data_IF_707988835288
#
_entry.id   IF_707988835288
#
_cell.length_a   1.000
_cell.length_b   1.000
_cell.length_c   1.000
_cell.angle_alpha   90.00
_cell.angle_beta   90.00
_cell.angle_gamma   90.00
#
_symmetry.space_group_name_H-M   'P 1'
#
loop_
_entity.id
_entity.type
_entity.pdbx_description
1 polymer ?
#
# COMPACT_ATOMS: atom_id res chain seq x y z
N UNK A 1 -66.62 10.00 -23.59
CA UNK A 1 -65.28 9.53 -24.54
C UNK A 1 -64.50 10.63 -24.68
N UNK A 2 -63.65 10.93 -24.24
CA UNK A 2 -62.00 10.75 -24.99
C UNK A 2 -61.38 10.05 -23.73
N UNK A 3 -59.93 10.04 -23.86
CA UNK A 3 -59.36 9.89 -25.28
C UNK A 3 -57.84 8.48 -24.87
N UNK A 4 -57.74 7.61 -24.62
CA UNK A 4 -57.03 6.39 -24.62
C UNK A 4 -55.67 6.39 -25.19
N UNK A 5 -54.84 8.12 -25.65
CA UNK A 5 -53.71 8.24 -26.10
C UNK A 5 -52.62 8.16 -25.31
N UNK A 6 -52.99 8.51 -23.80
CA UNK A 6 -51.77 8.57 -22.71
C UNK A 6 -51.09 7.88 -22.40
N UNK A 7 -52.06 6.41 -22.07
CA UNK A 7 -51.20 5.58 -20.71
C UNK A 7 -50.25 4.83 -21.67
N UNK A 8 -49.75 4.29 -23.10
CA UNK A 8 -49.49 3.72 -24.15
C UNK A 8 -48.06 4.30 -24.50
N UNK A 9 -47.83 5.15 -24.39
CA UNK A 9 -46.37 6.26 -24.76
C UNK A 9 -46.07 6.46 -23.39
N UNK A 10 -46.04 6.49 -22.07
CA UNK A 10 -45.22 6.03 -20.86
C UNK A 10 -44.75 4.87 -20.58
N UNK A 11 -45.65 3.75 -21.06
CA UNK A 11 -44.80 2.38 -20.61
C UNK A 11 -43.80 1.69 -21.72
N UNK A 12 -44.14 2.46 -23.14
CA UNK A 12 -42.87 1.97 -23.83
C UNK A 12 -41.36 3.63 -23.46
N UNK A 13 -41.84 4.40 -23.23
CA UNK A 13 -40.76 4.95 -22.92
C UNK A 13 -40.08 4.32 -21.24
N UNK A 14 -40.43 3.52 -20.59
CA UNK A 14 -40.13 2.65 -19.44
C UNK A 14 -39.28 1.42 -19.75
N UNK A 15 -39.97 0.86 -20.44
CA UNK A 15 -39.75 -0.40 -20.71
C UNK A 15 -38.20 -0.53 -21.82
N UNK A 16 -38.45 0.22 -22.92
CA UNK A 16 -37.01 0.60 -23.12
C UNK A 16 -36.12 1.80 -22.69
N UNK A 17 -35.78 1.86 -21.51
CA UNK A 17 -34.70 2.69 -20.47
C UNK A 17 -34.46 1.22 -19.61
N UNK A 18 -35.49 0.20 -19.27
CA UNK A 18 -35.44 -0.83 -18.48
C UNK A 18 -34.61 -2.25 -19.39
N UNK A 19 -34.89 -2.42 -19.98
CA UNK A 19 -34.22 -3.04 -21.11
C UNK A 19 -32.79 -2.78 -21.96
N UNK A 20 -32.49 -1.72 -21.58
CA UNK A 20 -31.09 -0.89 -22.47
C UNK A 20 -30.00 -1.17 -21.34
N UNK A 21 -30.19 -1.20 -20.61
CA UNK A 21 -28.59 -1.68 -19.09
C UNK A 21 -28.53 -3.06 -18.87
N UNK A 22 -28.67 -3.77 -19.82
CA UNK A 22 -28.68 -5.91 -20.02
C UNK A 22 -28.15 -6.29 -21.50
N UNK A 23 -27.60 -5.21 -21.88
CA UNK A 23 -25.68 -6.03 -22.45
C UNK A 23 -24.65 -5.36 -22.96
N UNK A 24 -23.93 -4.33 -21.71
CA UNK A 24 -22.82 -4.23 -21.71
C UNK A 24 -21.95 -4.70 -20.59
N UNK A 25 -22.10 -6.00 -19.79
CA UNK A 25 -21.07 -6.90 -19.21
C UNK A 25 -20.56 -7.61 -20.97
N UNK A 26 -20.39 -7.04 -21.51
CA UNK A 26 -19.13 -7.47 -22.96
C UNK A 26 -18.34 -7.70 -22.04
N UNK A 27 -17.95 -9.04 -21.81
CA UNK A 27 -16.61 -9.45 -20.90
C UNK A 27 -15.28 -8.53 -21.80
N UNK A 28 -14.78 -8.41 -21.07
CA UNK A 28 -13.01 -7.91 -21.54
C UNK A 28 -12.48 -9.65 -21.69
N UNK A 29 -13.06 -9.70 -22.75
CA UNK A 29 -11.98 -11.37 -22.97
C UNK A 29 -10.85 -10.72 -23.21
N UNK A 30 -9.61 -10.99 -22.53
CA UNK A 30 -8.38 -10.96 -22.39
C UNK A 30 -8.17 -11.61 -23.69
N UNK A 31 -7.99 -10.90 -24.70
CA UNK A 31 -7.05 -11.65 -25.89
C UNK A 31 -5.51 -12.32 -25.65
N UNK A 32 -5.61 -13.41 -25.13
CA UNK A 32 -4.61 -13.80 -24.69
C UNK A 32 -3.94 -14.21 -26.44
N UNK A 33 -3.51 -13.28 -26.88
CA UNK A 33 -2.39 -13.92 -28.37
C UNK A 33 -2.34 -15.02 -28.35
N UNK A 34 -2.90 -16.63 -28.75
CA UNK A 34 -1.91 -17.57 -29.21
C UNK A 34 -1.05 -17.30 -29.82
N UNK A 35 0.16 -17.79 -28.52
CA UNK A 35 1.44 -17.91 -28.82
C UNK A 35 1.68 -18.47 -30.76
N UNK A 36 2.24 -17.65 -31.27
CA UNK A 36 3.26 -17.87 -32.72
C UNK A 36 3.32 -19.50 -32.60
N UNK A 37 2.60 -20.66 -33.50
CA UNK A 37 3.16 -21.24 -34.58
C UNK A 37 3.59 -22.86 -33.69
N UNK A 38 2.31 -23.43 -32.80
CA UNK A 38 2.40 -24.88 -32.31
C UNK A 38 2.46 -25.64 -33.80
N UNK A 39 3.89 -24.87 -34.35
CA UNK A 39 4.31 -26.37 -35.61
C UNK A 39 4.05 -27.78 -35.14
N UNK A 40 3.91 -29.06 -35.48
CA UNK A 40 4.32 -30.26 -35.00
C UNK A 40 5.63 -30.43 -34.10
N UNK A 41 5.65 -30.96 -32.82
CA UNK A 41 6.84 -30.79 -32.44
C UNK A 41 7.78 -31.72 -32.98
N UNK A 42 9.03 -31.94 -33.49
CA UNK A 42 9.44 -32.82 -34.24
C UNK A 42 9.68 -34.17 -33.08
N UNK A 43 9.52 -35.20 -32.83
CA UNK A 43 9.54 -36.31 -32.92
C UNK A 43 11.13 -36.15 -31.39
N UNK A 44 10.54 -36.23 -30.34
CA UNK A 44 11.76 -35.82 -29.35
C UNK A 44 12.99 -37.41 -29.57
N UNK A 45 14.60 -36.77 -30.44
CA UNK A 45 15.20 -37.63 -30.45
C UNK A 45 15.24 -38.83 -29.43
N UNK A 46 15.32 -39.93 -30.19
CA UNK A 46 15.62 -41.31 -29.41
C UNK A 46 16.99 -41.27 -28.16
N UNK A 47 18.03 -40.34 -28.48
CA UNK A 47 19.41 -40.24 -27.57
C UNK A 47 19.45 -38.45 -27.91
N UNK A 48 19.85 -38.19 -26.56
CA UNK A 48 20.34 -36.53 -26.82
C UNK A 48 22.06 -36.64 -26.49
N UNK A 49 22.68 -36.02 -27.10
CA UNK A 49 24.27 -35.97 -26.88
C UNK A 49 24.12 -34.90 -25.28
N UNK A 50 25.16 -35.90 -25.07
CA UNK A 50 26.45 -35.44 -23.49
C UNK A 50 26.56 -33.87 -23.44
N UNK A 51 26.74 -33.51 -24.59
CA UNK A 51 27.16 -31.59 -24.78
C UNK A 51 26.51 -31.00 -23.89
N UNK A 52 26.98 -30.34 -23.02
CA UNK A 52 26.84 -29.64 -22.38
C UNK A 52 26.63 -27.48 -23.16
N UNK A 53 25.85 -27.44 -23.12
CA UNK A 53 25.29 -26.20 -24.28
C UNK A 53 24.42 -25.56 -23.74
N UNK A 54 23.79 -24.82 -22.58
CA UNK A 54 23.15 -25.03 -21.85
C UNK A 54 21.96 -23.93 -22.27
N UNK A 55 20.39 -24.28 -22.13
CA UNK A 55 19.62 -23.25 -22.34
C UNK A 55 18.44 -22.74 -21.82
N UNK A 56 17.52 -21.88 -21.54
CA UNK A 56 16.67 -21.79 -20.98
C UNK A 56 15.13 -22.15 -22.31
N UNK A 57 14.41 -23.13 -21.21
CA UNK A 57 13.53 -23.65 -21.69
C UNK A 57 11.76 -23.15 -21.12
N UNK A 58 11.36 -22.70 -21.79
CA UNK A 58 10.10 -22.23 -21.68
C UNK A 58 8.80 -23.34 -21.77
N UNK A 59 7.45 -23.52 -20.64
CA UNK A 59 6.09 -25.02 -20.91
C UNK A 59 5.51 -23.37 -20.16
N UNK A 60 4.44 -23.27 -20.56
CA UNK A 60 3.42 -21.69 -20.14
C UNK A 60 4.21 -20.97 -19.28
N UNK A 61 3.89 -20.85 -18.20
CA UNK A 61 4.60 -20.39 -16.93
C UNK A 61 5.66 -20.64 -16.52
N UNK A 62 5.98 -21.77 -16.70
CA UNK A 62 7.68 -22.63 -16.04
C UNK A 62 8.44 -22.10 -17.21
N UNK A 63 9.47 -21.35 -16.55
CA UNK A 63 11.16 -21.60 -17.16
C UNK A 63 12.11 -22.19 -16.33
N UNK A 64 12.88 -23.07 -17.33
CA UNK A 64 13.92 -24.32 -16.55
C UNK A 64 15.12 -24.02 -17.27
N UNK A 65 16.28 -23.99 -16.47
CA UNK A 65 17.87 -24.56 -17.18
C UNK A 65 17.43 -25.76 -17.76
N UNK A 66 18.07 -26.01 -18.93
CA UNK A 66 18.57 -27.68 -19.40
C UNK A 66 20.03 -27.43 -19.65
N UNK A 67 20.74 -28.67 -19.90
CA UNK A 67 22.00 -29.21 -20.25
C UNK A 67 22.18 -28.65 -21.80
N UNK A 68 21.44 -29.21 -22.31
CA UNK A 68 21.10 -28.78 -24.02
C UNK A 68 19.92 -28.12 -24.31
N UNK A 69 19.90 -27.85 -25.51
CA UNK A 69 18.49 -27.75 -26.20
C UNK A 69 18.16 -29.14 -26.76
N UNK A 70 18.75 -30.28 -26.97
CA UNK A 70 18.21 -31.64 -27.04
C UNK A 70 17.00 -31.97 -25.79
N UNK A 71 18.13 -31.93 -24.33
CA UNK A 71 17.03 -32.13 -23.41
C UNK A 71 16.33 -31.63 -23.12
N UNK A 72 15.99 -30.26 -23.35
CA UNK A 72 15.02 -29.11 -23.31
C UNK A 72 13.52 -29.49 -23.76
N UNK A 73 14.07 -30.05 -25.34
CA UNK A 73 12.70 -30.70 -26.57
C UNK A 73 12.51 -31.80 -26.19
N UNK A 74 13.13 -32.78 -25.65
CA UNK A 74 12.64 -34.60 -25.51
C UNK A 74 11.60 -34.04 -24.43
N UNK A 75 11.75 -33.04 -22.93
CA UNK A 75 11.09 -32.86 -22.30
C UNK A 75 9.52 -31.88 -22.31
N UNK A 76 9.78 -31.28 -23.28
CA UNK A 76 8.73 -30.24 -24.21
C UNK A 76 8.36 -29.09 -23.74
N UNK A 77 9.80 -29.09 -23.65
CA UNK A 77 9.69 -27.09 -23.55
C UNK A 77 10.38 -26.52 -25.06
N UNK A 78 9.91 -25.96 -24.87
CA UNK A 78 10.19 -24.69 -26.25
C UNK A 78 11.63 -23.64 -25.61
N UNK A 79 12.70 -23.73 -26.31
CA UNK A 79 13.51 -22.79 -25.96
C UNK A 79 13.38 -20.82 -26.43
N UNK A 80 13.38 -20.49 -25.23
CA UNK A 80 13.60 -19.19 -24.95
C UNK A 80 14.33 -18.45 -25.38
N UNK A 81 15.78 -18.84 -24.94
CA UNK A 81 17.18 -18.16 -24.87
C UNK A 81 17.77 -19.26 -25.04
N UNK A 82 19.20 -19.26 -25.64
CA UNK A 82 20.00 -19.74 -25.60
C UNK A 82 21.12 -19.13 -23.67
N UNK A 83 21.83 -20.10 -23.42
CA UNK A 83 22.40 -20.00 -21.32
C UNK A 83 21.59 -20.07 -20.64
N UNK A 84 21.62 -20.14 -19.90
CA UNK A 84 20.96 -20.83 -17.81
C UNK A 84 19.99 -19.64 -18.11
N UNK A 85 18.29 -20.35 -17.42
CA UNK A 85 17.46 -19.00 -17.07
C UNK A 85 18.24 -18.21 -16.04
N UNK A 86 17.44 -17.01 -15.96
CA UNK A 86 17.97 -15.67 -15.05
C UNK A 86 16.93 -16.53 -14.13
N UNK A 87 17.87 -17.00 -12.87
CA UNK A 87 16.76 -17.58 -11.77
C UNK A 87 16.76 -15.81 -10.91
N UNK A 88 15.62 -15.33 -10.35
CA UNK A 88 15.95 -14.58 -9.52
C UNK A 88 17.07 -14.82 -8.27
N UNK A 89 17.68 -13.34 -8.31
CA UNK A 89 19.16 -13.73 -7.92
C UNK A 89 19.18 -14.44 -6.56
N UNK A 90 19.53 -16.08 -6.36
CA UNK A 90 19.84 -16.61 -5.55
C UNK A 90 20.91 -15.90 -4.70
N UNK A 91 20.40 -14.72 -3.77
CA UNK A 91 20.55 -14.03 -2.76
C UNK A 91 21.04 -14.66 -1.53
N UNK A 92 21.67 -16.01 -1.41
CA UNK A 92 21.86 -16.86 -0.26
C UNK A 92 23.15 -16.57 0.40
N UNK A 93 23.97 -15.18 0.03
CA UNK A 93 24.71 -15.39 0.67
C UNK A 93 25.02 -13.63 0.95
N UNK A 94 24.33 -12.83 1.98
CA UNK A 94 24.52 -11.79 1.67
C UNK A 94 25.75 -11.50 3.20
N UNK A 95 26.22 -10.07 2.70
CA UNK A 95 27.04 -10.13 3.90
C UNK A 95 26.51 -9.45 5.03
N UNK A 96 26.91 -9.47 6.36
CA UNK A 96 26.77 -8.84 7.44
C UNK A 96 27.01 -7.73 7.70
N UNK A 97 27.34 -6.61 6.29
CA UNK A 97 27.58 -5.14 6.27
C UNK A 97 26.03 -4.65 6.93
N UNK A 98 26.32 -3.10 7.81
CA UNK A 98 24.82 -2.71 8.22
C UNK A 98 24.85 -1.69 7.51
N UNK A 99 24.24 -1.11 6.39
CA UNK A 99 24.01 -0.06 5.38
C UNK A 99 22.30 -0.41 4.89
N UNK A 100 21.69 0.62 6.20
CA UNK A 100 20.03 0.14 5.85
C UNK A 100 19.51 0.56 5.08
N UNK A 101 18.47 0.00 4.56
CA UNK A 101 17.72 0.50 3.25
C UNK A 101 16.10 0.66 3.71
N UNK A 102 15.63 1.12 3.24
CA UNK A 102 13.86 1.20 2.99
C UNK A 102 13.51 0.57 2.04
N UNK A 103 12.70 -0.75 1.84
CA UNK A 103 12.49 -1.74 0.64
C UNK A 103 10.66 -1.30 0.91
N UNK A 104 10.26 -1.72 -0.04
CA UNK A 104 8.55 -1.73 -0.35
C UNK A 104 8.25 -2.92 -1.20
N UNK A 105 7.30 -3.42 -0.41
CA UNK A 105 6.41 -5.09 -0.91
C UNK A 105 5.16 -4.72 -1.06
N UNK A 106 3.94 -4.34 -2.02
CA UNK A 106 2.95 -4.52 -2.06
C UNK A 106 2.09 -3.51 -1.26
N UNK A 107 2.72 -2.34 -1.01
CA UNK A 107 2.56 -1.36 -0.19
C UNK A 107 2.94 -1.17 1.27
N UNK A 108 3.32 -2.25 1.75
CA UNK A 108 4.05 -2.02 3.15
C UNK A 108 5.62 -1.49 2.31
N UNK A 109 5.98 -0.95 3.76
CA UNK A 109 7.41 -0.71 3.91
C UNK A 109 7.65 -1.22 4.72
N UNK A 110 9.61 -1.50 5.11
CA UNK A 110 10.17 -2.29 5.69
C UNK A 110 12.05 -1.96 5.90
N UNK A 111 12.30 -1.79 6.92
CA UNK A 111 13.46 -1.49 6.82
C UNK A 111 14.42 -2.63 6.57
N UNK A 112 15.65 -2.68 6.32
CA UNK A 112 16.30 -4.13 5.71
C UNK A 112 17.78 -3.67 6.53
N UNK A 113 18.85 -4.47 6.83
CA UNK A 113 19.99 -4.36 7.14
C UNK A 113 20.93 -3.51 6.46
N UNK A 114 20.72 -4.33 5.02
CA UNK A 114 21.53 -3.83 3.90
C UNK A 114 20.46 -3.90 2.60
N UNK A 115 20.63 -3.71 1.73
CA UNK A 115 20.16 -4.01 0.27
C UNK A 115 20.66 -5.49 0.19
N UNK A 116 21.22 -6.28 0.23
CA UNK A 116 21.25 -7.77 -0.39
C UNK A 116 20.30 -8.36 0.22
N UNK A 117 19.74 -8.16 1.81
CA UNK A 117 18.79 -8.69 2.04
C UNK A 117 17.39 -7.92 2.28
N UNK A 118 17.23 -7.12 1.65
CA UNK A 118 16.23 -6.12 1.24
C UNK A 118 15.93 -7.04 -0.51
N UNK A 119 16.38 -7.31 -1.41
CA UNK A 119 16.93 -8.11 -2.68
C UNK A 119 16.07 -9.40 -2.30
N UNK A 120 16.98 -9.97 -1.42
CA UNK A 120 17.00 -11.55 -1.14
C UNK A 120 15.03 -12.09 -0.96
N UNK A 121 14.96 -10.95 0.37
CA UNK A 121 13.34 -10.72 0.44
C UNK A 121 12.16 -10.47 -0.31
N UNK A 122 12.86 -10.20 -1.59
CA UNK A 122 11.94 -9.27 -2.50
C UNK A 122 11.21 -8.09 -2.87
N UNK A 123 11.79 -7.32 -1.72
CA UNK A 123 11.54 -5.86 -2.03
C UNK A 123 12.30 -5.13 -2.53
N UNK A 124 11.34 -3.89 -2.93
CA UNK A 124 11.80 -3.57 -3.85
C UNK A 124 12.48 -1.79 -3.39
N UNK A 125 14.09 -1.62 -3.07
CA UNK A 125 14.73 -0.25 -2.68
C UNK A 125 14.10 0.80 -3.29
N UNK A 126 13.22 1.67 -2.09
CA UNK A 126 12.79 3.28 -2.25
C UNK A 126 13.13 4.02 -1.70
N UNK A 127 14.05 4.01 -0.61
CA UNK A 127 15.20 5.26 0.20
C UNK A 127 16.26 4.18 0.25
N UNK A 128 17.38 5.30 1.12
CA UNK A 128 18.49 4.96 1.38
C UNK A 128 18.35 4.94 3.08
N UNK A 129 18.88 4.47 3.86
CA UNK A 129 18.66 4.16 4.93
C UNK A 129 17.00 3.81 5.60
N UNK A 130 16.94 4.23 6.64
CA UNK A 130 15.44 3.11 7.58
C UNK A 130 14.11 3.34 6.88
N UNK A 131 13.15 3.16 7.17
CA UNK A 131 11.85 3.44 6.80
C UNK A 131 11.56 4.40 7.78
N UNK A 132 11.29 5.86 7.37
CA UNK A 132 10.88 6.66 7.95
C UNK A 132 9.20 6.39 8.87
N UNK A 133 9.16 6.13 9.83
CA UNK A 133 8.02 6.09 10.87
C UNK A 133 7.52 6.87 11.47
N UNK A 134 8.07 8.28 11.18
CA UNK A 134 7.90 9.48 11.99
C UNK A 134 7.58 10.24 10.46
N UNK A 135 6.52 11.46 10.72
CA UNK A 135 7.16 12.61 9.60
C UNK A 135 8.38 13.17 10.13
N UNK A 136 9.15 14.15 8.77
CA UNK A 136 10.03 14.84 9.50
C UNK A 136 10.01 15.75 10.83
N UNK A 137 10.67 15.96 11.74
CA UNK A 137 10.55 16.88 12.87
C UNK A 137 9.89 18.09 11.90
N UNK A 138 9.10 18.65 11.95
CA UNK A 138 8.52 20.22 11.73
C UNK A 138 9.56 20.91 11.83
N UNK A 139 10.21 21.90 10.97
CA UNK A 139 11.24 23.03 10.68
C UNK A 139 10.43 23.63 12.38
N UNK A 140 11.74 23.70 13.36
CA UNK A 140 11.12 25.02 14.40
C UNK A 140 10.34 26.29 13.47
N UNK A 141 9.73 26.78 13.69
CA UNK A 141 9.03 27.63 13.26
C UNK A 141 9.11 28.70 14.37
N UNK A 142 10.64 29.83 14.31
CA UNK A 142 11.50 30.82 14.70
C UNK A 142 9.57 31.95 15.09
N UNK A 143 9.33 31.84 16.66
CA UNK A 143 8.39 32.83 16.45
C UNK A 143 6.88 32.42 17.24
N UNK A 144 6.45 30.65 17.23
CA UNK A 144 6.27 30.53 18.35
C UNK A 144 6.35 30.24 19.42
N UNK A 145 5.25 31.25 20.33
CA UNK A 145 5.67 31.51 21.63
C UNK A 145 5.85 30.16 22.34
N UNK A 146 6.38 30.19 23.54
CA UNK A 146 6.58 29.15 23.61
C UNK A 146 5.19 28.79 24.86
N UNK A 147 4.06 27.94 24.66
CA UNK A 147 3.23 27.92 25.49
C UNK A 147 3.88 27.89 26.86
N UNK A 148 3.63 28.61 27.59
CA UNK A 148 4.30 29.14 28.79
C UNK A 148 3.96 27.53 29.51
N UNK A 149 4.77 26.81 30.01
CA UNK A 149 5.20 25.49 30.62
C UNK A 149 4.51 25.47 31.82
N UNK A 150 3.59 25.05 31.67
CA UNK A 150 2.47 25.15 33.13
C UNK A 150 3.16 25.75 34.25
N UNK A 151 3.01 27.22 34.34
CA UNK A 151 3.60 27.81 35.51
C UNK A 151 3.12 27.01 37.00
N UNK A 152 4.07 26.37 37.78
CA UNK A 152 4.08 25.73 39.14
C UNK A 152 3.14 25.71 39.35
N UNK A 153 2.49 24.86 40.10
CA UNK A 153 0.95 25.21 41.12
C UNK A 153 1.38 26.55 41.79
N UNK A 154 0.76 27.12 41.83
CA UNK A 154 0.33 29.03 41.98
C UNK A 154 0.39 28.72 43.94
N UNK A 155 0.94 29.54 44.72
CA UNK A 155 0.02 29.85 45.87
C UNK A 155 -1.33 30.46 45.56
N UNK A 156 -2.18 30.14 45.78
CA UNK A 156 -3.69 31.17 45.43
C UNK A 156 -4.18 31.70 46.84
N UNK A 157 -4.75 32.86 46.48
CA UNK A 157 -5.37 33.74 47.66
C UNK A 157 -6.75 32.90 47.70
N UNK A 158 -7.42 32.82 48.79
CA UNK A 158 -8.99 32.13 48.99
C UNK A 158 -9.72 33.11 48.87
N UNK A 159 -9.57 34.08 47.89
CA UNK A 159 -10.27 34.83 47.16
C UNK A 159 -11.67 34.39 46.29
N UNK A 160 -12.72 34.40 46.92
CA UNK A 160 -13.71 34.30 45.61
C UNK A 160 -14.29 35.17 44.82
N UNK A 161 -13.89 34.87 43.44
CA UNK A 161 -14.44 35.17 42.18
C UNK A 161 -14.43 34.07 41.15
N UNK A 162 -15.84 33.28 41.35
CA UNK A 162 -15.35 32.08 40.55
C UNK A 162 -15.60 32.72 39.55
N UNK A 163 -15.20 31.45 38.48
CA UNK A 163 -14.75 30.74 36.83
C UNK A 163 -15.38 29.61 36.25
N UNK A 164 -15.58 29.87 35.60
CA UNK A 164 -16.46 28.60 34.57
C UNK A 164 -15.20 28.36 33.58
N UNK A 165 -14.26 27.25 34.00
CA UNK A 165 -13.29 26.80 33.02
C UNK A 165 -13.44 25.84 32.35
N UNK A 166 -12.71 25.38 31.30
CA UNK A 166 -12.91 24.08 30.65
C UNK A 166 -11.25 23.48 30.45
N UNK A 167 -11.32 21.66 30.38
CA UNK A 167 -10.34 21.39 30.11
C UNK A 167 -11.22 20.11 29.67
N UNK A 168 -9.94 19.51 28.16
CA UNK A 168 -10.22 18.75 27.13
C UNK A 168 -12.28 18.25 27.29
N UNK A 169 -12.96 19.13 26.96
CA UNK A 169 -14.06 19.19 26.56
C UNK A 169 -15.25 18.77 27.78
N UNK A 170 -14.57 19.37 29.39
CA UNK A 170 -14.96 18.91 30.30
C UNK A 170 -15.21 21.07 30.59
N UNK A 171 -16.43 21.25 31.37
CA UNK A 171 -16.24 22.23 31.70
C UNK A 171 -16.80 22.30 33.73
N UNK A 172 -16.16 23.09 34.18
CA UNK A 172 -15.90 23.05 35.46
C UNK A 172 -16.04 24.65 36.31
N UNK A 173 -16.92 24.74 37.40
CA UNK A 173 -16.83 25.71 38.17
C UNK A 173 -15.63 26.05 38.99
N UNK A 174 -14.68 27.06 39.14
CA UNK A 174 -13.65 27.14 40.14
C UNK A 174 -13.53 28.38 41.08
N UNK A 175 -13.30 28.27 42.27
CA UNK A 175 -13.61 29.26 43.34
C UNK A 175 -13.02 30.55 42.39
N UNK A 176 -11.68 30.52 41.82
CA UNK A 176 -10.94 31.63 41.40
C UNK A 176 -10.28 31.16 40.23
N UNK A 177 -9.91 31.92 39.03
CA UNK A 177 -9.12 31.59 37.71
C UNK A 177 -7.62 30.98 38.55
N UNK A 178 -7.23 31.35 39.52
CA UNK A 178 -5.58 30.89 40.03
C UNK A 178 -5.70 29.19 40.18
N UNK A 179 -7.06 28.73 40.93
CA UNK A 179 -7.12 27.42 41.10
C UNK A 179 -7.36 26.61 40.05
N UNK A 180 -8.31 27.46 39.27
CA UNK A 180 -8.88 26.74 37.87
C UNK A 180 -7.17 26.40 37.05
N UNK A 181 -6.17 27.19 37.07
CA UNK A 181 -5.09 27.22 36.56
C UNK A 181 -4.28 26.16 36.96
N UNK A 182 -4.19 25.95 38.18
CA UNK A 182 -3.34 24.83 39.07
C UNK A 182 -4.01 23.39 38.26
N UNK A 183 -5.08 23.49 38.56
CA UNK A 183 -5.98 21.95 38.31
C UNK A 183 -6.00 21.79 36.34
N UNK A 184 -4.96 23.24 36.03
CA UNK A 184 -5.04 22.87 34.23
C UNK A 184 -6.03 23.22 33.52
N UNK A 185 -7.29 24.01 34.03
CA UNK A 185 -8.14 24.10 33.28
C UNK A 185 -8.29 25.60 32.78
N UNK A 186 -8.67 26.22 31.67
CA UNK A 186 -8.12 27.24 31.07
C UNK A 186 -10.12 27.69 31.14
N UNK A 187 -10.00 29.24 31.81
CA UNK A 187 -10.86 30.02 32.17
C UNK A 187 -11.65 30.30 30.57
N UNK A 188 -12.98 30.07 30.72
CA UNK A 188 -13.89 30.25 29.64
C UNK A 188 -14.32 31.84 29.60
N UNK A 189 -15.05 31.74 31.30
CA UNK A 189 -15.59 33.21 31.74
C UNK A 189 -15.84 33.22 32.80
N UNK A 190 -16.28 34.89 33.44
CA UNK A 190 -16.09 34.52 34.70
C UNK A 190 -17.54 34.47 35.03
N UNK A 191 -17.69 33.59 36.26
CA UNK A 191 -18.75 33.14 37.20
C UNK A 191 -18.92 31.87 36.70
N UNK A 192 -20.19 30.81 37.23
CA UNK A 192 -20.42 29.84 37.84
C UNK A 192 -20.24 29.29 36.06
N UNK A 193 -20.26 28.06 35.82
CA UNK A 193 -20.71 27.16 34.63
C UNK A 193 -22.17 26.86 34.65
N UNK A 194 -22.80 27.09 33.51
CA UNK A 194 -24.74 27.36 33.17
C UNK A 194 -24.92 25.61 32.99
N UNK A 195 -25.74 24.87 33.52
CA UNK A 195 -26.02 24.09 32.91
C UNK A 195 -27.04 23.89 31.57
#
# INVERSE_FOLDING_TARGET
MPDNAGFITRYARRLCISLSLLPLLAACTVETSPGHGGGPSPRPPAACTMEYAPVCGERGARRQTFPNACEARSRGFDIAHRGQCRSEPDVRACTREYAPVCGERGGRRQTFSNACEARSDGFRIVARGECRRQPPPRPDRPGRPERPDREPERMCTMEYAPVCAERDGRMRTFPNACSAGNDGFRVVRPGECRR
#
